data_IF_372075922927
#
_entry.id   IF_372075922927
#
_cell.length_a   1.000
_cell.length_b   1.000
_cell.length_c   1.000
_cell.angle_alpha   90.00
_cell.angle_beta   90.00
_cell.angle_gamma   90.00
#
_symmetry.space_group_name_H-M   'P 1'
#
loop_
_entity.id
_entity.type
_entity.pdbx_description
1 polymer ?
#
# COMPACT_ATOMS: atom_id res chain seq x y z
N UNK A 1 -2.58 11.28 -13.18
CA UNK A 1 -1.75 10.62 -12.41
C UNK A 1 0.14 11.56 -12.78
N UNK A 2 0.42 11.88 -11.81
CA UNK A 2 2.09 12.62 -12.38
C UNK A 2 3.05 11.78 -11.58
N UNK A 3 3.99 11.72 -12.88
CA UNK A 3 5.52 11.40 -12.69
C UNK A 3 6.67 12.81 -12.52
N UNK A 4 6.93 13.09 -11.20
CA UNK A 4 8.45 13.93 -11.18
C UNK A 4 9.61 13.62 -12.03
N UNK A 5 10.06 14.69 -12.96
CA UNK A 5 11.18 14.38 -13.96
C UNK A 5 12.20 14.63 -13.52
N UNK A 6 13.26 13.88 -13.79
CA UNK A 6 14.85 14.84 -13.58
C UNK A 6 15.31 15.21 -12.03
N UNK A 7 14.47 14.33 -10.90
CA UNK A 7 15.16 13.65 -9.82
C UNK A 7 16.00 13.10 -9.73
N UNK A 8 17.14 13.32 -9.18
CA UNK A 8 18.72 12.66 -8.81
C UNK A 8 19.21 13.07 -7.59
N UNK A 9 20.19 12.35 -7.37
CA UNK A 9 20.52 12.81 -5.94
C UNK A 9 21.53 14.15 -5.91
N UNK A 10 21.75 14.91 -7.04
CA UNK A 10 22.20 15.94 -7.37
C UNK A 10 20.88 16.69 -7.52
N UNK A 11 19.65 16.50 -7.36
CA UNK A 11 18.28 17.50 -7.96
C UNK A 11 17.64 16.63 -7.12
N UNK A 12 17.35 16.90 -5.98
CA UNK A 12 16.18 16.51 -5.70
C UNK A 12 14.67 16.67 -5.46
N UNK A 13 14.46 18.03 -5.83
CA UNK A 13 13.90 18.99 -6.49
C UNK A 13 12.76 18.51 -7.76
N UNK A 14 13.73 17.84 -8.87
CA UNK A 14 13.68 17.49 -10.12
C UNK A 14 13.22 18.49 -10.90
N UNK A 15 12.86 18.41 -12.18
CA UNK A 15 12.89 19.74 -12.96
C UNK A 15 11.08 19.77 -13.51
N UNK A 16 10.42 18.90 -13.98
CA UNK A 16 8.85 19.34 -14.22
C UNK A 16 8.33 18.12 -14.00
N UNK A 17 6.70 18.16 -13.77
CA UNK A 17 5.83 17.30 -13.58
C UNK A 17 5.53 16.40 -14.92
N UNK A 18 5.05 15.34 -15.47
CA UNK A 18 4.50 14.92 -16.64
C UNK A 18 3.13 14.18 -15.76
N UNK A 19 2.34 14.10 -17.22
CA UNK A 19 1.42 13.47 -16.75
C UNK A 19 0.76 12.23 -17.14
N UNK A 20 0.66 11.30 -16.40
CA UNK A 20 0.67 9.52 -16.40
C UNK A 20 -1.12 9.50 -17.14
N UNK A 21 -1.37 9.15 -18.34
CA UNK A 21 -3.08 9.50 -18.94
C UNK A 21 -2.95 7.89 -17.79
N UNK A 22 -4.80 8.05 -17.53
CA UNK A 22 -5.49 7.26 -16.88
C UNK A 22 -6.89 7.02 -17.65
N UNK A 23 -7.69 5.50 -17.50
CA UNK A 23 -8.81 6.12 -17.67
C UNK A 23 -9.79 6.47 -16.78
N UNK A 24 -9.32 6.41 -15.59
CA UNK A 24 -9.99 6.56 -14.27
C UNK A 24 -9.09 7.94 -13.21
N UNK A 25 -10.16 8.80 -12.67
CA UNK A 25 -9.00 9.31 -11.40
C UNK A 25 -8.93 8.46 -10.26
N UNK A 26 -7.54 8.33 -9.91
CA UNK A 26 -7.28 7.86 -8.58
C UNK A 26 -7.28 8.55 -7.06
N UNK A 27 -7.84 8.03 -6.33
CA UNK A 27 -7.99 8.28 -4.86
C UNK A 27 -6.65 7.67 -3.87
N UNK A 28 -5.82 7.35 -4.59
CA UNK A 28 -5.03 6.52 -3.51
C UNK A 28 -4.00 6.09 -4.62
N UNK A 29 -2.72 6.23 -4.49
CA UNK A 29 -1.75 6.27 -4.95
C UNK A 29 -0.41 5.79 -4.17
N UNK A 30 0.27 4.35 -4.76
CA UNK A 30 1.38 3.98 -4.02
C UNK A 30 2.44 3.34 -4.59
N UNK A 31 3.64 3.85 -4.54
CA UNK A 31 5.25 3.55 -5.29
C UNK A 31 5.80 2.32 -4.44
N UNK A 32 5.69 1.16 -4.48
CA UNK A 32 6.61 0.27 -3.68
C UNK A 32 7.91 -0.29 -4.11
N UNK A 33 8.67 -1.40 -3.65
CA UNK A 33 9.90 -1.70 -4.04
C UNK A 33 9.88 -1.33 -5.54
N UNK A 34 11.11 -1.89 -6.31
CA UNK A 34 11.33 -1.79 -7.71
C UNK A 34 10.84 -1.26 -8.56
N UNK A 35 10.12 0.13 -8.23
CA UNK A 35 9.06 1.48 -8.86
C UNK A 35 7.65 0.34 -9.40
N UNK A 36 7.26 -0.60 -8.54
CA UNK A 36 6.30 -1.27 -8.50
C UNK A 36 4.66 -0.21 -8.24
N UNK A 37 4.03 0.43 -9.26
CA UNK A 37 2.83 1.41 -8.82
C UNK A 37 1.60 0.93 -8.72
N UNK A 38 1.00 1.01 -7.55
CA UNK A 38 -0.56 0.43 -7.44
C UNK A 38 -1.41 1.86 -7.26
N UNK A 39 -2.39 1.93 -7.60
CA UNK A 39 -3.72 2.64 -7.65
C UNK A 39 -4.67 2.21 -7.11
N UNK A 40 -5.93 2.71 -6.08
CA UNK A 40 -6.95 2.94 -6.11
C UNK A 40 -7.37 3.94 -6.61
N UNK A 41 -8.75 3.51 -8.10
CA UNK A 41 -9.33 4.52 -8.72
C UNK A 41 -10.30 5.07 -8.23
N UNK A 42 -11.28 6.19 -8.36
CA UNK A 42 -12.50 6.84 -7.35
C UNK A 42 -13.75 5.88 -7.10
N UNK A 43 -13.44 5.32 -8.09
CA UNK A 43 -14.76 3.88 -7.91
C UNK A 43 -14.48 2.77 -7.14
N UNK A 44 -13.11 3.25 -6.50
CA UNK A 44 -13.10 1.86 -5.41
C UNK A 44 -12.27 0.72 -6.29
N UNK A 45 -11.73 1.21 -7.33
CA UNK A 45 -11.18 -0.62 -7.91
C UNK A 45 -9.29 -0.18 -8.20
N UNK A 46 -9.00 -1.35 -7.79
CA UNK A 46 -7.39 -1.48 -7.68
C UNK A 46 -6.79 -1.32 -9.48
N UNK A 47 -5.93 -1.13 -9.38
CA UNK A 47 -5.13 -1.07 -11.02
C UNK A 47 -3.61 -0.60 -10.68
N UNK A 48 -2.83 -1.68 -11.32
CA UNK A 48 -1.45 -1.78 -11.60
C UNK A 48 -1.07 -0.98 -12.71
N UNK A 49 0.30 -0.41 -12.45
CA UNK A 49 1.01 -0.05 -13.83
C UNK A 49 1.92 -0.67 -14.01
N UNK A 50 1.74 -1.32 -15.10
CA UNK A 50 2.28 -2.28 -15.98
C UNK A 50 3.58 -1.55 -17.02
N UNK A 51 4.98 -2.09 -17.61
CA UNK A 51 6.08 -1.54 -17.67
C UNK A 51 6.72 -0.61 -17.21
N UNK A 52 6.81 -0.08 -15.57
CA UNK A 52 7.56 0.63 -14.81
C UNK A 52 9.20 -0.06 -14.96
N UNK A 53 10.19 0.83 -15.48
CA UNK A 53 11.22 0.04 -15.61
C UNK A 53 12.51 1.55 -15.65
N UNK A 54 13.92 1.23 -15.55
CA UNK A 54 14.39 2.27 -15.25
C UNK A 54 14.54 3.14 -17.18
N UNK A 55 14.48 2.74 -18.04
CA UNK A 55 14.20 2.84 -19.56
C UNK A 55 12.78 3.10 -19.30
N UNK A 56 11.52 2.92 -18.61
CA UNK A 56 10.74 3.40 -19.09
C UNK A 56 9.81 3.82 -17.82
N UNK A 57 10.48 5.03 -16.69
CA UNK A 57 9.60 5.58 -15.72
C UNK A 57 8.37 5.70 -15.41
N UNK A 58 7.53 5.75 -16.79
CA UNK A 58 5.69 6.29 -16.09
C UNK A 58 5.63 4.89 -16.94
N UNK A 59 5.67 3.47 -17.23
CA UNK A 59 5.29 2.69 -17.79
C UNK A 59 4.06 3.14 -18.87
N UNK A 60 3.77 1.86 -19.22
CA UNK A 60 2.82 1.94 -20.59
C UNK A 60 1.91 1.85 -20.38
N UNK A 61 0.98 1.15 -19.21
CA UNK A 61 -0.54 1.12 -19.17
C UNK A 61 -0.98 0.90 -17.88
N UNK A 62 -2.23 1.19 -17.42
CA UNK A 62 -2.71 0.71 -16.11
C UNK A 62 -3.17 -0.56 -16.14
N UNK A 63 -3.50 -1.59 -15.64
CA UNK A 63 -4.16 -3.08 -15.30
C UNK A 63 -4.62 -3.19 -14.39
N UNK A 64 -6.58 -3.21 -14.79
CA UNK A 64 -7.50 -3.51 -13.62
C UNK A 64 -7.24 -5.01 -12.63
N UNK A 65 -7.31 -4.65 -11.18
CA UNK A 65 -7.36 -5.73 -10.21
C UNK A 65 -8.69 -6.01 -9.88
N UNK A 66 -9.28 -7.31 -10.06
CA UNK A 66 -10.21 -8.06 -9.54
C UNK A 66 -10.66 -7.32 -8.08
N UNK A 67 -11.64 -6.90 -7.69
CA UNK A 67 -11.69 -6.55 -6.11
C UNK A 67 -12.01 -8.39 -5.50
N UNK A 68 -12.26 -7.52 -4.08
CA UNK A 68 -11.61 -8.60 -2.73
C UNK A 68 -13.19 -9.64 -3.02
N UNK A 69 -14.12 -8.74 -3.38
CA UNK A 69 -15.26 -9.65 -3.05
C UNK A 69 -16.21 -8.09 -3.97
N UNK A 70 -17.63 -8.63 -4.30
CA UNK A 70 -18.56 -8.15 -5.05
C UNK A 70 -18.91 -7.30 -4.21
N UNK A 71 -19.27 -5.80 -4.74
CA UNK A 71 -19.60 -4.64 -3.77
C UNK A 71 -18.45 -4.33 -2.55
N UNK A 72 -17.29 -4.16 -2.79
CA UNK A 72 -16.17 -4.11 -1.96
C UNK A 72 -15.26 -3.24 -2.75
N UNK A 73 -15.20 -1.83 -2.94
CA UNK A 73 -14.74 -0.82 -2.81
C UNK A 73 -13.36 -0.28 -1.71
N UNK A 74 -12.43 -0.56 -2.70
CA UNK A 74 -10.94 -0.14 -1.95
C UNK A 74 -11.29 1.65 -1.69
N UNK A 75 -10.72 1.78 -0.27
CA UNK A 75 -10.42 3.43 -0.04
C UNK A 75 -8.81 3.80 -0.43
N UNK A 76 -7.96 2.62 -0.13
CA UNK A 76 -6.96 2.94 0.14
C UNK A 76 -5.77 1.67 -0.38
N UNK A 77 -4.65 2.00 -0.65
CA UNK A 77 -3.45 0.77 -0.79
C UNK A 77 -2.42 1.70 -0.60
N UNK A 78 -1.46 0.88 -0.33
CA UNK A 78 -0.32 0.65 -0.19
C UNK A 78 0.95 -0.15 -0.46
N UNK A 79 1.70 -0.47 -1.02
CA UNK A 79 2.78 -1.40 -1.50
C UNK A 79 4.08 -1.77 -1.36
N UNK A 80 3.99 -2.53 -0.79
CA UNK A 80 5.82 -2.41 -0.28
C UNK A 80 6.67 -3.37 -1.75
N UNK A 81 7.57 -4.31 -1.93
CA UNK A 81 8.31 -4.58 -2.42
C UNK A 81 7.81 -6.24 -3.09
N UNK A 82 7.15 -7.02 -2.24
CA UNK A 82 6.38 -8.49 -2.24
C UNK A 82 4.63 -7.93 -1.57
N UNK A 83 4.59 -7.00 -0.68
CA UNK A 83 3.28 -6.68 -0.35
C UNK A 83 2.34 -5.70 -0.19
N UNK A 84 1.50 -6.03 -0.68
CA UNK A 84 0.49 -4.88 -1.22
C UNK A 84 -0.88 -5.04 -0.73
N UNK A 85 -1.05 -3.96 0.40
CA UNK A 85 -2.62 -4.31 1.21
C UNK A 85 -3.03 -2.84 0.74
N UNK A 86 -4.22 -3.68 0.63
CA UNK A 86 -5.95 -2.24 0.67
C UNK A 86 -6.86 -2.23 1.71
N UNK A 87 -7.40 -1.04 1.66
CA UNK A 87 -8.02 -0.59 3.49
C UNK A 87 -9.67 -0.31 2.02
N UNK A 88 -10.77 -0.95 2.64
CA UNK A 88 -12.31 -1.13 1.98
C UNK A 88 -13.31 0.26 2.64
N UNK A 89 -14.22 0.43 1.79
CA UNK A 89 -14.83 1.72 2.91
C UNK A 89 -15.32 1.09 4.23
N UNK A 90 -15.17 -0.61 4.48
CA UNK A 90 -15.78 -1.04 5.58
C UNK A 90 -14.97 -1.08 6.83
N UNK A 91 -14.17 -0.61 6.30
CA UNK A 91 -12.40 -0.75 7.27
C UNK A 91 -11.75 -2.10 7.40
N UNK A 92 -12.20 -2.61 6.36
CA UNK A 92 -11.75 -4.19 6.29
C UNK A 92 -9.93 -3.67 5.28
N UNK A 93 -9.18 -4.95 6.10
CA UNK A 93 -8.20 -5.03 5.67
C UNK A 93 -7.49 -6.19 4.94
N UNK A 94 -7.28 -5.83 3.65
CA UNK A 94 -7.27 -7.14 1.96
C UNK A 94 -5.54 -6.59 2.18
N UNK A 95 -5.14 -8.13 1.81
CA UNK A 95 -3.65 -8.43 1.08
C UNK A 95 -3.65 -9.09 -0.05
N UNK A 96 -3.30 -8.51 -1.00
CA UNK A 96 -2.65 -9.07 -2.19
C UNK A 96 -1.92 -10.17 -1.86
N UNK A 97 -2.05 -11.53 -2.55
CA UNK A 97 -1.35 -12.76 -2.33
C UNK A 97 -0.41 -12.84 -3.81
N UNK A 98 0.20 -13.61 -3.35
CA UNK A 98 0.85 -14.43 -4.68
C UNK A 98 1.80 -13.29 -5.09
N UNK A 99 2.00 -12.62 -5.09
CA UNK A 99 2.86 -11.40 -6.05
C UNK A 99 4.39 -11.61 -5.56
N UNK A 100 4.85 -12.05 -6.71
CA UNK A 100 6.58 -12.53 -7.23
C UNK A 100 7.05 -11.79 -8.11
N UNK A 101 8.29 -11.49 -8.23
CA UNK A 101 9.26 -10.94 -9.16
C UNK A 101 8.47 -10.85 -10.74
N UNK A 102 7.84 -11.71 -10.91
CA UNK A 102 7.98 -12.36 -12.62
C UNK A 102 6.15 -12.21 -12.88
N UNK A 103 5.58 -11.82 -11.61
CA UNK A 103 3.77 -11.87 -11.47
C UNK A 103 3.34 -11.22 -10.96
N UNK A 104 3.82 -9.37 -11.14
CA UNK A 104 3.90 -8.67 -10.05
C UNK A 104 2.18 -8.48 -9.81
N UNK A 105 0.99 -8.74 -10.58
CA UNK A 105 -0.36 -8.67 -10.35
C UNK A 105 -0.92 -9.43 -9.30
N UNK A 106 -0.32 -10.40 -8.42
CA UNK A 106 -0.60 -11.57 -7.73
C UNK A 106 -2.10 -12.38 -8.25
N UNK A 107 -2.42 -13.45 -7.68
CA UNK A 107 -3.96 -13.89 -7.95
C UNK A 107 -5.20 -13.68 -7.25
N UNK A 108 -4.59 -13.01 -5.85
CA UNK A 108 -6.14 -12.77 -5.17
C UNK A 108 -6.15 -12.03 -3.74
N UNK A 109 -7.22 -11.70 -3.44
CA UNK A 109 -7.54 -10.60 -2.32
C UNK A 109 -7.50 -11.38 -1.10
N UNK A 110 -6.98 -11.36 0.05
CA UNK A 110 -7.20 -12.16 1.54
C UNK A 110 -7.41 -11.17 2.52
N UNK A 111 -8.65 -11.03 3.23
CA UNK A 111 -8.91 -10.39 4.42
C UNK A 111 -7.78 -11.08 5.80
N UNK A 112 -7.71 -9.94 6.10
CA UNK A 112 -6.46 -9.52 7.02
C UNK A 112 -6.97 -9.09 7.99
N UNK A 113 -7.69 -8.37 8.30
CA UNK A 113 -8.46 -7.86 9.72
C UNK A 113 -9.67 -6.76 8.96
N UNK A 114 -10.97 -6.43 9.98
CA UNK A 114 -11.86 -5.95 9.66
C UNK A 114 -12.10 -4.57 10.52
N UNK A 115 -10.99 -3.98 11.42
CA UNK A 115 -11.39 -2.81 11.80
C UNK A 115 -9.63 -1.79 11.35
N UNK A 116 -9.73 -1.81 10.58
CA UNK A 116 -8.13 -1.03 9.77
C UNK A 116 -8.80 -0.02 9.11
N UNK A 117 -8.37 1.51 9.67
CA UNK A 117 -9.06 2.72 9.06
C UNK A 117 -8.12 3.11 7.79
N UNK A 118 -6.46 2.66 8.07
CA UNK A 118 -5.33 3.09 7.20
C UNK A 118 -4.22 1.92 6.99
N UNK A 119 -3.66 1.94 6.36
CA UNK A 119 -2.39 0.68 6.28
C UNK A 119 -1.03 1.38 5.25
N UNK A 120 0.17 1.06 5.96
CA UNK A 120 1.18 1.66 5.35
C UNK A 120 2.38 0.24 5.18
N UNK A 121 2.49 0.14 3.98
CA UNK A 121 3.54 -1.04 4.26
C UNK A 121 4.97 -0.67 3.84
N UNK A 122 6.05 -0.47 4.22
CA UNK A 122 7.59 0.09 4.46
C UNK A 122 8.27 -0.68 3.66
N UNK A 123 9.84 -0.26 4.29
CA UNK A 123 10.74 -1.49 3.81
C UNK A 123 10.93 -2.63 4.12
N UNK A 124 11.46 -3.57 3.34
CA UNK A 124 11.72 -5.09 3.95
C UNK A 124 10.33 -5.50 4.24
N UNK A 125 8.85 -5.11 3.32
CA UNK A 125 7.62 -5.70 3.81
C UNK A 125 6.19 -5.14 5.10
N UNK A 126 7.73 -4.28 5.99
CA UNK A 126 6.72 -4.00 7.45
C UNK A 126 5.64 -3.74 7.19
N UNK A 127 4.81 -4.35 7.93
CA UNK A 127 3.20 -3.79 7.79
C UNK A 127 2.64 -2.64 8.89
N UNK A 128 2.53 -1.67 8.80
CA UNK A 128 2.03 -0.97 9.92
C UNK A 128 0.70 -0.23 9.35
N UNK A 129 -0.46 -0.29 10.71
CA UNK A 129 -1.74 -0.04 10.82
C UNK A 129 -2.20 0.86 11.65
N UNK A 130 -3.25 1.82 11.16
CA UNK A 130 -4.37 2.42 12.46
C UNK A 130 -5.20 1.60 12.29
N UNK A 131 -5.71 0.93 13.44
CA UNK A 131 -7.03 0.15 13.99
C UNK A 131 -7.78 1.28 14.52
N UNK A 132 -9.02 0.68 14.43
CA UNK A 132 -10.16 1.89 14.48
C UNK A 132 -10.12 1.98 15.91
N UNK A 133 -10.62 0.79 16.96
CA UNK A 133 -10.16 1.10 18.16
C UNK A 133 -10.10 -0.10 18.89
N UNK A 134 -9.49 -0.39 20.25
CA UNK A 134 -9.24 -1.14 21.07
C UNK A 134 -9.76 -1.15 22.68
N UNK A 135 -10.13 -2.21 23.33
CA UNK A 135 -10.74 -2.23 24.72
C UNK A 135 -9.94 -2.50 25.55
N UNK A 136 -9.53 -1.93 26.37
CA UNK A 136 -8.14 -1.60 27.64
C UNK A 136 -8.91 -1.58 29.18
N UNK A 137 -8.75 -2.31 30.04
CA UNK A 137 -9.15 -1.89 31.21
C UNK A 137 -9.36 -0.72 31.64
N UNK A 138 -8.95 -0.05 31.17
CA UNK A 138 -9.45 1.84 31.30
C UNK A 138 -9.81 2.55 30.54
N UNK A 139 -10.68 1.75 29.51
CA UNK A 139 -11.56 1.87 28.57
C UNK A 139 -10.96 1.91 27.24
N UNK A 140 -12.23 2.43 26.08
CA UNK A 140 -11.75 2.02 24.71
C UNK A 140 -10.68 3.26 24.34
N UNK A 141 -9.81 2.75 23.54
CA UNK A 141 -8.52 4.02 23.08
C UNK A 141 -9.12 3.55 21.78
N UNK A 142 -9.33 4.79 20.96
CA UNK A 142 -9.57 4.78 19.10
C UNK A 142 -7.93 5.27 18.52
N UNK A 143 -8.12 4.70 17.36
CA UNK A 143 -6.87 5.29 16.42
C UNK A 143 -5.49 4.77 17.25
N UNK A 144 -5.53 3.47 16.91
CA UNK A 144 -4.53 2.34 17.85
C UNK A 144 -3.49 2.14 16.55
N UNK A 145 -1.95 2.74 16.46
CA UNK A 145 -0.58 2.63 16.05
C UNK A 145 -0.70 0.59 16.24
N UNK A 146 -0.66 -0.07 15.08
CA UNK A 146 -0.53 -1.37 15.46
C UNK A 146 0.65 -2.03 13.76
N UNK A 147 1.76 -2.93 14.72
CA UNK A 147 2.65 -3.72 13.35
C UNK A 147 1.95 -4.85 13.28
N UNK A 148 2.38 -5.24 12.24
CA UNK A 148 1.96 -6.57 11.90
C UNK A 148 3.70 -7.68 12.42
N UNK A 149 2.82 -8.41 12.88
CA UNK A 149 4.09 -9.38 13.35
C UNK A 149 3.78 -11.11 12.47
N UNK A 150 5.09 -12.16 12.62
CA UNK A 150 4.47 -13.40 12.24
C UNK A 150 4.55 -13.40 10.96
N UNK A 151 5.45 -12.24 9.87
CA UNK A 151 5.20 -12.56 8.57
C UNK A 151 6.53 -13.32 8.03
N UNK A 152 6.02 -14.02 7.75
CA UNK A 152 7.21 -15.17 7.04
C UNK A 152 6.98 -14.94 5.38
N UNK A 153 7.75 -16.07 4.50
CA UNK A 153 7.73 -16.75 3.26
C UNK A 153 6.58 -17.65 3.75
N UNK A 154 6.62 -18.38 4.53
CA UNK A 154 5.44 -19.57 4.84
C UNK A 154 3.90 -18.75 5.21
N UNK A 155 4.47 -17.33 6.00
CA UNK A 155 2.84 -17.13 6.43
C UNK A 155 2.95 -15.51 6.43
N UNK A 156 2.49 -15.29 4.39
CA UNK A 156 3.05 -13.79 4.08
C UNK A 156 1.97 -12.91 4.73
N UNK A 157 0.82 -13.14 4.90
CA UNK A 157 0.03 -12.31 6.10
C UNK A 157 0.23 -12.11 7.72
N UNK A 158 1.41 -12.58 8.06
CA UNK A 158 1.59 -12.19 9.59
C UNK A 158 0.72 -13.62 10.31
N UNK A 159 0.69 -13.56 11.53
CA UNK A 159 -0.31 -13.97 12.71
C UNK A 159 -0.92 -12.84 13.52
N UNK A 160 -0.56 -12.27 13.72
CA UNK A 160 -0.64 -11.18 15.44
C UNK A 160 -0.80 -9.50 14.85
N UNK A 161 -1.33 -8.87 15.34
CA UNK A 161 -0.68 -7.54 15.60
C UNK A 161 -0.06 -6.54 16.98
N UNK A 162 1.07 -6.39 17.11
CA UNK A 162 1.50 -5.88 18.18
C UNK A 162 0.82 -4.62 18.01
N UNK A 163 0.28 -4.03 19.62
CA UNK A 163 -0.21 -2.74 19.52
C UNK A 163 0.51 -1.70 20.45
N UNK A 164 0.66 -0.48 19.67
CA UNK A 164 1.44 0.37 19.67
C UNK A 164 0.57 1.50 20.66
N UNK A 165 0.78 2.86 20.48
CA UNK A 165 0.42 3.63 20.79
C UNK A 165 -1.29 4.33 20.35
N UNK A 166 -2.11 4.15 21.32
CA UNK A 166 -3.35 4.58 20.72
C UNK A 166 -3.69 6.11 21.45
N UNK A 167 -4.09 7.24 20.30
CA UNK A 167 -4.09 8.69 19.65
C UNK A 167 -5.00 9.09 19.14
N UNK A 168 -5.84 8.76 18.81
CA UNK A 168 -7.06 8.81 18.01
C UNK A 168 -6.41 9.25 16.17
N UNK A 169 -4.81 8.37 16.03
CA UNK A 169 -4.14 8.86 15.02
C UNK A 169 -5.45 8.20 13.64
N UNK A 170 -5.22 9.09 12.58
CA UNK A 170 -5.92 8.94 11.31
C UNK A 170 -4.87 8.43 10.54
N UNK A 171 -3.66 8.98 10.21
CA UNK A 171 -2.87 8.71 8.91
C UNK A 171 -1.55 8.31 10.18
N UNK A 172 -1.06 7.64 8.57
CA UNK A 172 0.70 6.70 8.67
C UNK A 172 1.01 6.41 7.54
N UNK A 173 2.32 6.55 8.07
CA UNK A 173 3.18 6.33 6.71
C UNK A 173 4.38 5.75 7.70
N UNK A 174 5.08 4.31 7.09
CA UNK A 174 6.43 4.20 7.32
C UNK A 174 7.15 3.95 6.00
N UNK A 175 7.20 5.01 5.72
CA UNK A 175 8.59 4.86 4.08
C UNK A 175 10.07 5.54 4.78
N UNK A 176 11.00 4.84 4.27
CA UNK A 176 12.31 5.29 4.40
C UNK A 176 13.34 4.62 3.81
N UNK A 177 14.00 5.39 2.96
CA UNK A 177 14.61 4.42 2.19
C UNK A 177 16.12 3.81 3.79
N UNK A 178 15.95 2.86 3.27
CA UNK A 178 17.92 2.52 4.00
C UNK A 178 18.61 3.06 2.86
N UNK A 179 19.64 4.13 3.37
CA UNK A 179 20.75 4.42 2.18
C UNK A 179 21.68 3.07 2.47
N UNK A 180 22.09 2.24 1.55
CA UNK A 180 22.80 1.28 1.13
C UNK A 180 24.27 2.29 1.49
N UNK A 181 24.65 1.97 2.62
CA UNK A 181 26.36 2.34 2.81
C UNK A 181 26.88 1.77 1.97
N UNK A 182 27.42 2.29 0.69
CA UNK A 182 28.47 1.66 -0.29
C UNK A 182 29.16 0.90 0.71
#
# INVERSE_FOLDING_TARGET
VLFRVGVSQNSLSGTNWVHVASEKPFRSISVGGEGAVWGIAIDGSAQLRHGVSASSPTGQYWCHIEPPQVGCPLLQISAGKEKVLAVDESNRLWSRQEIVPVYKEGTHWKLVSEDVKQVSVGPMDQIWCIKSSFLTPAGMISGVVCRRKGITDDNPCGSEWEQGIGGSWTFITVRGSLCREN
#
